data_IF_336949724317
#
_entry.id   IF_336949724317
#
_cell.length_a   1.000
_cell.length_b   1.000
_cell.length_c   1.000
_cell.angle_alpha   90.00
_cell.angle_beta   90.00
_cell.angle_gamma   90.00
#
_symmetry.space_group_name_H-M   'P 1'
#
loop_
_entity.id
_entity.type
_entity.pdbx_description
1 polymer ?
#
# COMPACT_ATOMS: atom_id res chain seq x y z
N UNK A 1 0.77 21.59 -19.73
CA UNK A 1 0.71 20.55 -19.26
C UNK A 1 0.19 19.55 -19.43
N UNK A 2 -0.16 18.75 -20.18
CA UNK A 2 -0.93 17.16 -19.05
C UNK A 2 -0.11 16.09 -18.54
N UNK A 3 0.01 16.42 -17.27
CA UNK A 3 0.21 15.35 -16.62
C UNK A 3 -0.22 14.17 -16.94
N UNK A 4 -0.11 12.93 -17.35
CA UNK A 4 -0.39 11.90 -17.45
C UNK A 4 -0.47 11.41 -15.68
N UNK A 5 -1.90 11.33 -15.49
CA UNK A 5 -1.91 10.67 -14.12
C UNK A 5 -1.66 9.01 -14.59
N UNK A 6 -0.62 8.59 -13.71
CA UNK A 6 0.32 7.58 -14.24
C UNK A 6 -0.94 6.42 -13.22
N UNK A 7 -1.60 5.34 -13.56
CA UNK A 7 -2.38 4.52 -12.99
C UNK A 7 -1.48 4.12 -11.92
N UNK A 8 -1.71 4.39 -10.86
CA UNK A 8 -1.26 3.56 -9.49
C UNK A 8 -1.82 2.08 -9.53
N UNK A 9 -1.23 1.06 -9.19
CA UNK A 9 -1.81 0.09 -9.43
C UNK A 9 -2.51 -0.29 -8.39
N UNK A 10 -3.28 -1.32 -8.64
CA UNK A 10 -4.30 -1.41 -7.33
C UNK A 10 -3.77 -2.03 -6.12
N UNK A 11 -3.77 -1.29 -5.09
CA UNK A 11 -2.97 -2.13 -3.67
C UNK A 11 -4.55 -3.43 -3.34
N UNK A 12 -3.00 -4.33 -3.56
CA UNK A 12 -4.34 -5.75 -2.64
C UNK A 12 -5.06 -5.73 -1.39
N UNK A 13 -5.99 -6.83 -1.98
CA UNK A 13 -6.62 -6.70 -0.41
C UNK A 13 -5.62 -7.24 0.88
N UNK A 14 -5.09 -7.72 0.73
CA UNK A 14 -3.84 -8.06 1.56
C UNK A 14 -3.25 -6.96 2.26
N UNK A 15 -2.72 -5.92 1.43
CA UNK A 15 -2.28 -4.91 1.55
C UNK A 15 -3.28 -3.92 2.46
N UNK A 16 -4.36 -3.50 1.84
CA UNK A 16 -5.37 -2.76 2.26
C UNK A 16 -5.72 -3.68 3.90
N UNK A 17 -5.73 -4.80 3.77
CA UNK A 17 -6.01 -5.55 5.83
C UNK A 17 -5.15 -5.00 6.31
N UNK A 18 -4.15 -4.73 5.79
CA UNK A 18 -2.56 -5.03 6.62
C UNK A 18 -2.22 -3.66 7.05
N UNK A 19 -2.27 -2.75 5.70
CA UNK A 19 -2.23 -0.93 6.34
C UNK A 19 -3.66 -0.71 7.66
N UNK A 20 -5.21 -1.08 7.36
CA UNK A 20 -5.92 -0.78 8.08
C UNK A 20 -5.22 -1.86 9.82
N UNK A 21 -4.75 -2.69 9.74
CA UNK A 21 -4.50 -3.18 10.87
C UNK A 21 -3.16 -2.61 11.62
N UNK A 22 -2.29 -2.10 10.64
CA UNK A 22 -1.28 -1.01 11.02
C UNK A 22 -2.01 0.11 12.04
N UNK A 23 -2.58 0.97 11.00
CA UNK A 23 -3.27 1.88 11.36
C UNK A 23 -4.00 1.95 12.57
N UNK A 24 -4.90 0.84 12.89
CA UNK A 24 -5.51 0.57 14.53
C UNK A 24 -4.69 0.44 15.66
N UNK A 25 -3.52 -0.09 15.32
CA UNK A 25 -2.14 -0.52 16.41
C UNK A 25 -1.80 0.87 16.40
N UNK A 26 -1.66 1.99 15.72
CA UNK A 26 -1.13 3.73 15.82
C UNK A 26 -2.13 4.45 15.55
N UNK A 27 -2.85 4.59 16.58
CA UNK A 27 -3.87 5.79 17.05
C UNK A 27 -3.35 6.90 16.50
N UNK A 28 -2.49 7.57 17.01
CA UNK A 28 -1.67 8.49 16.36
C UNK A 28 -1.30 8.69 15.13
N UNK A 29 -0.90 8.16 14.24
CA UNK A 29 -0.64 8.01 13.36
C UNK A 29 -1.90 7.92 12.23
N UNK A 30 -2.64 7.05 12.71
CA UNK A 30 -4.56 7.56 12.04
C UNK A 30 -5.23 9.25 12.29
N UNK A 31 -4.88 9.47 13.63
CA UNK A 31 -5.14 10.67 14.19
C UNK A 31 -4.75 11.79 12.76
N UNK A 32 -3.43 11.59 12.13
CA UNK A 32 -2.66 12.85 12.08
C UNK A 32 -2.71 14.09 12.92
N UNK A 33 -2.64 13.89 14.23
CA UNK A 33 -2.06 14.82 14.98
C UNK A 33 -0.99 14.90 15.29
N UNK A 34 -0.23 16.14 15.77
CA UNK A 34 1.53 15.59 16.26
C UNK A 34 1.21 15.79 17.28
N UNK A 35 1.35 15.07 18.81
CA UNK A 35 1.82 15.56 20.05
C UNK A 35 3.22 15.40 20.81
N UNK A 36 3.26 15.48 22.13
CA UNK A 36 4.32 15.54 22.64
C UNK A 36 4.81 14.62 22.49
N UNK A 37 4.50 13.34 22.05
CA UNK A 37 4.95 11.87 21.70
C UNK A 37 4.92 11.63 20.79
N UNK A 38 4.26 12.05 19.94
CA UNK A 38 3.87 11.63 18.15
C UNK A 38 4.51 12.68 17.46
N UNK A 39 5.66 12.92 16.91
CA UNK A 39 6.89 13.67 16.48
C UNK A 39 6.33 13.42 14.76
N UNK A 40 6.76 14.63 13.86
CA UNK A 40 7.26 14.35 12.91
C UNK A 40 7.70 13.15 12.28
N UNK A 41 9.15 13.00 12.97
CA UNK A 41 10.16 11.71 12.59
C UNK A 41 9.38 10.46 13.25
N UNK A 42 8.65 10.51 14.20
CA UNK A 42 8.30 9.29 14.83
C UNK A 42 6.87 8.72 13.58
N UNK A 43 6.14 9.65 13.03
CA UNK A 43 5.42 9.44 12.11
C UNK A 43 5.68 8.78 10.93
N UNK A 44 6.94 9.99 10.07
CA UNK A 44 7.71 9.44 9.23
C UNK A 44 8.27 7.76 9.35
N UNK A 45 9.00 7.45 10.57
CA UNK A 45 9.48 6.18 10.21
C UNK A 45 8.21 5.37 10.48
N UNK A 46 7.23 5.44 11.47
CA UNK A 46 5.69 4.75 10.94
C UNK A 46 5.54 4.14 9.58
N UNK A 47 5.27 5.62 8.58
CA UNK A 47 5.20 5.54 7.38
C UNK A 47 6.30 4.72 6.23
N UNK A 48 7.24 5.08 6.95
CA UNK A 48 8.38 3.97 6.21
C UNK A 48 8.29 2.52 6.79
N UNK A 49 8.04 2.02 8.05
CA UNK A 49 7.92 0.77 7.94
C UNK A 49 6.65 -0.21 7.72
N UNK A 50 5.49 0.56 7.55
CA UNK A 50 4.21 0.22 7.00
C UNK A 50 4.55 0.21 5.60
N UNK A 51 5.21 1.31 5.11
CA UNK A 51 5.33 1.07 3.58
C UNK A 51 6.29 -0.52 3.46
N UNK A 52 7.49 -0.55 3.89
CA UNK A 52 8.20 -1.40 4.09
C UNK A 52 7.58 -3.03 4.01
N UNK A 53 6.71 -3.37 4.74
CA UNK A 53 5.77 -3.95 4.99
C UNK A 53 4.79 -4.35 3.88
N UNK A 54 4.20 -3.36 3.54
CA UNK A 54 3.87 -3.57 2.33
C UNK A 54 4.10 -3.67 0.69
N UNK A 55 5.16 -3.57 0.87
CA UNK A 55 6.14 -3.69 -0.81
C UNK A 55 6.75 -4.94 -0.19
N UNK A 56 6.76 -5.44 0.95
CA UNK A 56 6.88 -7.20 1.24
C UNK A 56 6.23 -8.32 1.10
N UNK A 57 4.79 -7.78 0.71
CA UNK A 57 3.83 -8.39 1.02
C UNK A 57 3.59 -9.04 -0.81
N UNK A 58 3.70 -10.82 -0.96
CA UNK A 58 3.26 -11.01 -2.33
C UNK A 58 2.50 -10.17 -3.20
N UNK A 59 2.91 -9.42 -3.94
CA UNK A 59 1.73 -8.85 -4.96
C UNK A 59 0.86 -9.65 -5.87
N UNK A 60 -0.58 -10.31 -5.39
CA UNK A 60 -1.04 -11.28 -6.34
C UNK A 60 -0.72 -10.40 -7.86
N UNK A 61 0.57 -10.81 -8.51
CA UNK A 61 0.45 -10.67 -9.87
C UNK A 61 -0.36 -10.98 -10.69
N UNK A 62 -1.04 -9.72 -10.97
CA UNK A 62 -2.14 -10.10 -12.29
C UNK A 62 -1.10 -9.77 -13.28
N UNK A 63 -0.40 -11.47 -14.11
CA UNK A 63 -0.22 -11.95 -14.77
C UNK A 63 0.10 -12.74 -14.80
N UNK A 64 -1.05 -13.89 -14.75
CA UNK A 64 -1.43 -15.03 -15.24
C UNK A 64 -2.19 -15.27 -15.98
N UNK A 65 -3.60 -14.76 -16.00
CA UNK A 65 -4.93 -14.92 -16.44
C UNK A 65 -5.23 -13.88 -18.20
N UNK A 66 -4.29 -13.25 -18.00
CA UNK A 66 -4.02 -12.63 -19.35
C UNK A 66 -3.40 -12.72 -20.39
N UNK A 67 -2.62 -14.08 -19.95
CA UNK A 67 -1.31 -14.91 -21.37
C UNK A 67 -2.37 -15.99 -21.43
N UNK A 68 -3.46 -16.44 -20.62
CA UNK A 68 -4.06 -18.01 -20.95
C UNK A 68 -5.01 -17.34 -22.00
N UNK A 69 -5.67 -16.18 -22.12
CA UNK A 69 -6.64 -15.57 -22.99
C UNK A 69 -6.13 -15.03 -24.26
N UNK A 70 -4.64 -15.11 -24.91
CA UNK A 70 -4.39 -15.41 -26.25
C UNK A 70 -3.25 -16.63 -26.66
N UNK A 71 -3.67 -17.50 -26.02
CA UNK A 71 -3.02 -18.53 -26.18
C UNK A 71 -4.50 -19.78 -26.62
N UNK A 72 -5.94 -19.27 -26.30
CA UNK A 72 -6.69 -20.23 -26.67
C UNK A 72 -7.92 -19.62 -27.99
N UNK A 73 -7.52 -18.94 -28.93
CA UNK A 73 -7.81 -18.45 -30.44
C UNK A 73 -7.10 -19.05 -31.26
N UNK A 74 -7.36 -20.47 -31.62
CA UNK A 74 -7.19 -21.30 -32.73
C UNK A 74 -8.34 -20.16 -34.03
#
# INVERSE_FOLDING_TARGET
>A
MNSKKRKTGSISQDQKKKLIQFMEQNLDLRSGKFTKNFTFKTGQELWMQITHILNSLPEKKKRLAAMEKDMGRY
#
